data_IF_694758074972
#
_entry.id   IF_694758074972
#
_cell.length_a   1.000
_cell.length_b   1.000
_cell.length_c   1.000
_cell.angle_alpha   90.00
_cell.angle_beta   90.00
_cell.angle_gamma   90.00
#
_symmetry.space_group_name_H-M   'P 1'
#
loop_
_entity.id
_entity.type
_entity.pdbx_description
1 polymer ?
#
# COMPACT_ATOMS: atom_id res chain seq x y z
N UNK A 1 25.73 -2.20 11.47
CA UNK A 1 24.39 -2.26 11.26
C UNK A 1 23.19 -2.72 10.29
N UNK A 2 22.18 -3.74 11.16
CA UNK A 2 21.39 -4.11 10.21
C UNK A 2 20.30 -3.29 9.46
N UNK A 3 20.63 -3.37 8.09
CA UNK A 3 20.11 -3.08 8.02
C UNK A 3 18.37 -3.26 7.91
N UNK A 4 17.80 -2.26 8.31
CA UNK A 4 16.60 -2.01 8.42
C UNK A 4 15.44 -2.71 6.99
N UNK A 5 15.41 -3.75 7.34
CA UNK A 5 14.44 -4.17 6.13
C UNK A 5 13.90 -3.55 5.96
N UNK A 6 13.35 -2.50 4.56
CA UNK A 6 12.83 -1.30 3.84
C UNK A 6 11.41 -1.35 4.23
N UNK A 7 10.60 -0.58 4.82
CA UNK A 7 9.55 -0.30 5.65
C UNK A 7 8.51 -0.15 4.05
N UNK A 8 8.45 -2.05 3.24
CA UNK A 8 7.96 -1.89 1.98
C UNK A 8 6.30 -1.59 2.11
N UNK A 9 6.61 -0.39 1.30
CA UNK A 9 4.98 -0.11 0.72
C UNK A 9 3.67 -1.02 0.31
N UNK A 10 4.38 -2.28 0.37
CA UNK A 10 3.53 -3.45 -0.28
C UNK A 10 1.62 -3.42 0.67
N UNK A 11 1.16 -3.24 -0.62
CA UNK A 11 -0.24 -3.27 -0.44
C UNK A 11 -0.54 -1.72 0.16
N UNK A 12 -0.57 -0.53 0.49
CA UNK A 12 -0.90 0.30 0.95
C UNK A 12 -2.11 0.95 0.07
N UNK A 13 -2.11 0.43 -1.54
CA UNK A 13 -3.30 0.88 -2.41
C UNK A 13 -4.19 -0.02 -1.66
N UNK A 14 -4.17 -0.92 -1.15
CA UNK A 14 -4.95 -2.45 -0.52
C UNK A 14 -5.66 -1.97 0.58
N UNK A 15 -5.19 -1.39 1.22
CA UNK A 15 -5.39 -0.36 2.81
C UNK A 15 -6.18 0.45 2.74
N UNK A 16 -6.07 1.64 1.61
CA UNK A 16 -6.32 2.72 1.21
C UNK A 16 -8.22 2.28 1.04
N UNK A 17 -8.19 1.30 -0.41
CA UNK A 17 -9.68 0.74 -0.64
C UNK A 17 -10.32 -0.46 0.49
N UNK A 18 -9.56 -0.55 1.57
CA UNK A 18 -10.08 -1.41 2.25
C UNK A 18 -11.03 -0.33 3.21
N UNK A 19 -9.74 0.58 3.53
CA UNK A 19 -10.65 1.77 4.11
C UNK A 19 -11.83 2.37 3.45
N UNK A 20 -11.46 3.42 2.12
CA UNK A 20 -12.68 3.84 1.55
C UNK A 20 -13.62 2.14 1.29
N UNK A 21 -13.75 1.06 1.56
CA UNK A 21 -15.17 0.29 1.20
C UNK A 21 -15.56 -0.26 2.65
N UNK A 22 -14.67 -0.41 4.21
CA UNK A 22 -15.50 -0.84 4.84
C UNK A 22 -15.20 0.20 6.50
N UNK A 23 -15.00 1.48 5.76
CA UNK A 23 -15.23 2.59 7.00
C UNK A 23 -16.35 3.82 6.64
N UNK A 24 -16.72 4.36 7.32
CA UNK A 24 -17.23 5.59 7.03
C UNK A 24 -16.67 7.08 6.66
N UNK A 25 -15.38 6.67 6.22
CA UNK A 25 -14.38 7.42 5.96
C UNK A 25 -14.04 7.77 4.22
N UNK A 26 -15.44 6.89 3.84
CA UNK A 26 -15.10 6.93 1.74
C UNK A 26 -15.65 8.37 1.91
N UNK A 27 -14.69 9.12 0.50
CA UNK A 27 -15.27 10.33 0.18
C UNK A 27 -14.60 11.27 1.21
N UNK A 28 -13.99 10.90 2.27
CA UNK A 28 -13.15 11.67 3.16
C UNK A 28 -11.65 11.85 2.67
N UNK A 29 -11.05 12.23 1.89
CA UNK A 29 -10.09 11.91 2.06
C UNK A 29 -8.42 12.28 2.86
N UNK A 30 -9.03 13.27 3.78
CA UNK A 30 -8.75 14.41 4.32
C UNK A 30 -8.62 13.62 6.06
N UNK A 31 -9.45 12.67 5.81
CA UNK A 31 -9.37 11.66 7.40
C UNK A 31 -8.66 10.16 7.18
N UNK A 32 -9.29 9.66 5.74
CA UNK A 32 -8.25 8.81 5.12
C UNK A 32 -7.03 9.23 5.51
N UNK A 33 -6.36 10.42 5.05
CA UNK A 33 -4.76 10.58 4.93
C UNK A 33 -4.57 10.59 6.58
N UNK A 34 -5.45 11.37 7.48
CA UNK A 34 -4.92 11.22 9.05
C UNK A 34 -5.01 9.73 9.59
N UNK A 35 -5.60 8.87 9.34
CA UNK A 35 -5.84 7.41 9.57
C UNK A 35 -4.30 6.90 8.76
N UNK A 36 -4.14 7.09 7.73
CA UNK A 36 -2.81 6.14 7.31
C UNK A 36 -1.48 7.34 8.29
N UNK A 37 -1.62 8.30 8.40
CA UNK A 37 -0.31 8.68 9.56
C UNK A 37 -0.40 8.41 10.66
N UNK A 38 -1.68 8.35 11.16
CA UNK A 38 -1.58 7.63 12.81
C UNK A 38 -1.25 6.19 12.62
N UNK A 39 -1.71 5.26 11.59
CA UNK A 39 -1.93 3.89 11.85
C UNK A 39 -0.48 3.03 11.13
N UNK A 40 -0.36 4.42 9.67
CA UNK A 40 1.02 3.73 9.52
C UNK A 40 2.24 4.01 9.37
N UNK A 41 2.23 5.60 9.58
CA UNK A 41 3.47 6.78 9.15
C UNK A 41 3.91 6.81 10.45
N UNK A 42 3.39 7.11 11.77
CA UNK A 42 3.48 7.11 12.93
C UNK A 42 2.91 5.83 13.92
N UNK A 43 2.94 5.04 13.63
CA UNK A 43 2.17 4.31 14.03
C UNK A 43 2.94 3.31 15.13
N UNK A 44 3.87 3.54 15.33
CA UNK A 44 5.11 2.99 16.62
C UNK A 44 4.96 4.60 17.68
N UNK A 45 5.12 6.02 16.80
CA UNK A 45 4.63 7.15 17.98
C UNK A 45 3.52 7.54 18.37
N UNK A 46 2.45 6.97 17.62
CA UNK A 46 1.07 7.01 18.26
C UNK A 46 1.06 6.21 19.34
N UNK A 47 1.51 4.40 19.41
CA UNK A 47 1.27 3.79 20.13
C UNK A 47 1.84 3.95 21.83
N UNK A 48 2.79 4.78 21.48
CA UNK A 48 4.02 4.76 22.99
C UNK A 48 3.47 6.22 23.57
N UNK A 49 2.66 7.30 22.89
CA UNK A 49 2.31 8.06 23.94
C UNK A 49 0.85 8.83 23.34
N UNK A 50 -0.27 8.78 24.70
CA UNK A 50 -1.73 8.92 24.06
C UNK A 50 -1.54 10.16 23.90
N UNK A 51 -1.10 10.87 24.63
CA UNK A 51 -0.97 12.46 24.30
C UNK A 51 -0.55 12.93 22.80
N UNK A 52 0.36 12.02 22.26
CA UNK A 52 0.72 12.32 21.11
C UNK A 52 -0.38 11.45 19.96
N UNK A 53 -0.91 10.66 19.96
CA UNK A 53 -1.91 10.19 19.52
C UNK A 53 -2.94 11.24 19.02
N UNK A 54 -3.46 11.86 20.61
CA UNK A 54 -4.21 12.87 20.65
C UNK A 54 -4.00 14.26 19.77
N UNK A 55 -2.77 14.18 19.89
CA UNK A 55 -2.18 15.33 18.99
C UNK A 55 -2.28 15.22 17.32
N UNK A 56 -2.21 14.06 17.23
CA UNK A 56 -2.35 13.71 15.74
C UNK A 56 -3.96 13.66 15.29
N UNK A 57 -4.58 12.79 16.28
CA UNK A 57 -6.06 12.92 15.94
C UNK A 57 -6.77 14.47 15.85
N UNK A 58 -6.04 15.20 16.49
CA UNK A 58 -6.63 17.09 16.25
C UNK A 58 -5.52 17.96 15.20
N UNK A 59 -4.81 17.20 14.75
CA UNK A 59 -3.79 17.97 13.58
C UNK A 59 -4.66 18.88 12.35
N UNK A 60 -4.25 19.77 12.13
CA UNK A 60 -4.92 20.40 10.69
C UNK A 60 -4.26 19.91 9.91
N UNK A 61 -4.81 19.20 8.82
CA UNK A 61 -4.79 18.35 7.70
C UNK A 61 -3.81 19.47 6.45
N UNK A 62 -3.12 19.13 5.67
CA UNK A 62 -2.96 19.94 4.79
C UNK A 62 -3.82 20.35 3.62
N UNK A 63 -4.30 21.19 3.56
CA UNK A 63 -5.49 21.41 2.59
C UNK A 63 -6.04 20.50 0.90
N UNK A 64 -4.14 19.80 0.44
CA UNK A 64 -4.10 19.07 -0.34
C UNK A 64 -5.36 18.39 -0.63
N UNK A 65 -5.72 17.61 0.46
CA UNK A 65 -6.60 16.44 0.78
C UNK A 65 -8.73 16.98 0.81
N UNK A 66 -8.50 18.30 0.96
CA UNK A 66 -10.00 18.94 1.22
C UNK A 66 -11.13 18.45 0.20
N UNK A 67 -10.37 18.37 -1.18
CA UNK A 67 -11.22 18.13 -2.26
C UNK A 67 -11.20 16.74 -3.12
N UNK A 68 -10.52 15.73 -2.32
CA UNK A 68 -10.09 14.78 -3.20
C UNK A 68 -11.00 13.89 -2.21
N UNK A 69 -11.75 13.21 -3.17
CA UNK A 69 -12.80 12.15 -3.21
C UNK A 69 -12.45 10.68 -2.34
N UNK A 70 -11.09 10.34 -2.75
CA UNK A 70 -10.09 9.20 -2.63
C UNK A 70 -8.45 9.87 -2.62
N UNK A 71 -7.89 9.21 -1.70
CA UNK A 71 -6.51 9.18 -1.50
C UNK A 71 -5.62 8.72 -2.92
N UNK A 72 -6.13 7.82 -3.85
CA UNK A 72 -5.58 7.62 -4.68
C UNK A 72 -5.82 8.56 -6.08
N UNK A 73 -6.45 9.49 -5.95
CA UNK A 73 -6.54 11.04 -6.84
C UNK A 73 -5.58 12.29 -6.34
N UNK A 74 -5.08 11.69 -5.13
CA UNK A 74 -4.24 12.84 -5.11
C UNK A 74 -3.32 13.45 -6.03
N UNK A 75 -3.29 14.69 -6.38
CA UNK A 75 -1.75 14.80 -7.26
C UNK A 75 -0.49 14.84 -6.59
N UNK A 76 0.38 14.30 -7.21
CA UNK A 76 1.73 14.11 -6.29
C UNK A 76 2.90 14.51 -6.12
N UNK A 77 2.29 16.14 -7.42
CA UNK A 77 3.16 16.87 -7.24
C UNK A 77 2.85 17.99 -5.99
N UNK A 78 1.12 18.01 -5.98
CA UNK A 78 0.42 19.12 -4.60
C UNK A 78 0.83 18.28 -3.33
N UNK A 79 1.04 17.32 -3.27
CA UNK A 79 1.18 16.23 -1.98
C UNK A 79 2.77 16.20 -1.90
N UNK A 80 3.65 16.18 -2.56
CA UNK A 80 4.61 16.76 -2.37
C UNK A 80 5.11 17.88 -1.76
N UNK A 81 4.48 18.97 -2.47
CA UNK A 81 4.56 20.45 -1.94
C UNK A 81 4.19 20.59 -0.14
N UNK A 82 3.25 19.72 -0.08
CA UNK A 82 2.36 20.24 0.97
C UNK A 82 3.22 18.86 2.05
N UNK A 83 3.62 18.29 1.77
CA UNK A 83 4.09 16.93 2.68
C UNK A 83 5.88 18.37 3.32
N UNK A 84 6.54 17.93 2.09
CA UNK A 84 7.80 18.69 2.07
C UNK A 84 7.92 20.30 2.54
N UNK A 85 6.91 20.94 2.56
CA UNK A 85 7.42 22.17 2.47
C UNK A 85 8.23 23.23 2.45
N UNK A 86 7.85 24.29 2.26
CA UNK A 86 9.77 24.74 1.76
C UNK A 86 10.43 24.98 3.10
N UNK A 87 10.62 24.59 4.32
CA UNK A 87 12.05 24.59 5.28
C UNK A 87 10.67 23.01 5.57
N UNK A 88 11.98 22.84 7.04
CA UNK A 88 12.26 21.40 7.82
C UNK A 88 10.73 22.04 8.90
N UNK A 89 10.74 23.10 9.06
CA UNK A 89 9.76 23.53 10.49
C UNK A 89 8.20 23.46 9.56
N UNK A 90 7.97 23.75 8.56
CA UNK A 90 6.99 24.01 7.82
C UNK A 90 6.26 22.97 6.83
N UNK A 91 7.23 22.02 6.82
CA UNK A 91 7.12 20.68 6.38
C UNK A 91 6.31 19.82 7.37
N UNK A 92 5.47 18.67 6.70
CA UNK A 92 4.26 17.74 7.92
C UNK A 92 4.85 17.26 9.14
N UNK A 93 5.49 16.37 8.82
CA UNK A 93 6.64 15.94 9.69
C UNK A 93 7.00 17.11 10.63
N UNK A 94 7.59 17.83 10.17
CA UNK A 94 8.23 19.12 10.92
C UNK A 94 7.12 19.88 11.76
N UNK A 95 5.86 20.04 11.65
CA UNK A 95 4.97 20.41 12.26
C UNK A 95 4.54 19.17 13.16
N UNK A 96 4.66 18.16 13.10
CA UNK A 96 4.37 16.94 14.16
C UNK A 96 5.20 16.82 15.33
N UNK A 97 6.43 16.60 14.29
CA UNK A 97 7.72 15.74 15.60
C UNK A 97 8.37 17.24 16.13
N UNK A 98 8.12 18.42 15.54
CA UNK A 98 8.93 19.16 16.34
C UNK A 98 7.94 20.19 17.49
N UNK A 99 6.36 19.50 17.69
CA UNK A 99 5.68 20.06 18.54
C UNK A 99 6.07 19.79 19.95
N UNK A 100 5.03 20.53 20.69
CA UNK A 100 5.46 20.25 22.32
C UNK A 100 5.14 18.58 22.71
N UNK A 101 4.24 18.15 21.96
CA UNK A 101 3.43 16.92 22.67
C UNK A 101 4.58 15.84 21.94
N UNK A 102 4.88 15.57 20.98
CA UNK A 102 6.01 15.29 20.09
C UNK A 102 7.32 15.24 21.42
N UNK A 103 8.20 16.72 21.84
CA UNK A 103 8.81 16.64 22.08
C UNK A 103 9.15 15.97 23.75
N UNK A 104 7.92 16.60 24.43
CA UNK A 104 7.87 15.82 25.37
C UNK A 104 7.38 14.31 25.45
N UNK A 105 7.13 13.59 24.89
CA UNK A 105 7.11 12.24 24.60
C UNK A 105 8.16 11.68 24.62
N UNK A 106 9.35 12.03 23.51
CA UNK A 106 10.34 11.54 23.18
C UNK A 106 11.39 11.93 23.38
N UNK A 107 11.88 12.99 23.88
CA UNK A 107 12.86 13.92 24.46
C UNK A 107 12.58 14.67 25.29
N UNK A 108 11.76 13.68 26.66
CA UNK A 108 11.38 14.42 27.35
C UNK A 108 12.51 14.40 28.86
N UNK A 109 13.90 14.44 28.66
CA UNK A 109 14.93 14.49 29.32
C UNK A 109 15.23 16.31 28.84
N UNK A 110 14.91 16.51 28.00
CA UNK A 110 14.63 18.52 27.19
C UNK A 110 13.45 19.38 27.73
N UNK A 111 13.41 20.54 27.95
CA UNK A 111 12.82 21.44 27.54
C UNK A 111 11.95 21.20 26.03
N UNK A 112 10.60 20.83 26.45
CA UNK A 112 9.87 20.83 24.91
C UNK A 112 9.58 21.47 24.10
N UNK A 113 11.13 22.80 23.65
CA UNK A 113 11.43 23.43 22.47
C UNK A 113 12.22 23.04 21.99
N UNK A 114 11.88 23.15 20.26
CA UNK A 114 13.10 22.62 19.21
C UNK A 114 14.32 23.32 19.54
N UNK A 115 14.50 24.83 20.23
CA UNK A 115 15.57 25.70 19.76
C UNK A 115 16.72 25.43 21.06
N UNK A 116 15.75 24.87 22.21
CA UNK A 116 16.44 24.64 23.16
C UNK A 116 17.28 22.98 23.35
N UNK A 117 16.97 22.82 22.50
CA UNK A 117 17.29 21.14 22.22
C UNK A 117 19.21 21.44 22.19
N UNK A 118 19.83 20.30 22.50
CA UNK A 118 21.18 20.30 22.24
C UNK A 118 21.60 19.89 20.93
N UNK A 119 22.65 20.53 20.37
CA UNK A 119 23.06 20.29 18.49
C UNK A 119 22.76 18.72 18.09
N UNK A 120 23.62 18.32 18.86
CA UNK A 120 23.27 17.03 18.40
C UNK A 120 21.63 16.41 17.99
N UNK A 121 21.37 16.51 19.33
CA UNK A 121 19.67 15.86 19.40
C UNK A 121 18.76 16.56 18.05
N UNK A 122 18.99 17.97 17.96
CA UNK A 122 18.65 19.01 17.19
C UNK A 122 19.07 18.50 15.21
N UNK A 123 20.16 18.03 15.20
CA UNK A 123 21.06 17.30 13.65
C UNK A 123 19.80 16.06 13.66
N UNK A 124 19.88 15.07 14.76
CA UNK A 124 19.27 13.88 14.34
C UNK A 124 17.68 14.06 14.21
N UNK A 125 17.18 15.06 15.19
CA UNK A 125 15.71 15.52 15.10
C UNK A 125 14.93 15.78 13.18
N UNK A 126 16.07 16.47 12.87
CA UNK A 126 16.10 17.36 11.50
C UNK A 126 15.92 15.83 10.80
N UNK A 127 17.19 14.97 10.93
CA UNK A 127 17.43 14.14 9.68
C UNK A 127 15.92 13.47 9.68
N UNK A 128 15.49 13.09 11.15
CA UNK A 128 14.42 12.03 11.37
C UNK A 128 13.07 12.87 10.42
N UNK A 129 12.60 14.23 10.46
CA UNK A 129 11.96 14.73 10.04
C UNK A 129 11.94 14.76 8.12
N UNK A 130 13.25 15.21 7.74
CA UNK A 130 13.15 15.15 5.86
C UNK A 130 13.44 13.22 5.67
N UNK A 131 13.79 12.37 6.64
CA UNK A 131 13.58 10.73 6.32
C UNK A 131 11.72 10.71 6.49
N UNK A 132 11.53 11.28 7.32
CA UNK A 132 9.76 10.95 7.52
C UNK A 132 8.61 11.51 6.09
N UNK A 133 9.15 12.40 6.35
CA UNK A 133 8.73 12.86 4.85
C UNK A 133 8.95 12.45 3.65
N UNK A 134 10.30 12.21 3.25
CA UNK A 134 10.77 11.25 2.21
C UNK A 134 9.97 9.99 2.03
N UNK A 135 9.63 9.02 3.50
CA UNK A 135 8.84 8.29 3.43
C UNK A 135 7.89 7.78 3.27
N UNK A 136 7.04 9.44 3.25
CA UNK A 136 5.85 9.50 3.20
C UNK A 136 5.36 9.57 1.61
N UNK A 137 6.16 10.47 0.61
CA UNK A 137 6.10 11.16 -0.31
C UNK A 137 6.15 9.73 -1.49
N UNK A 138 7.54 9.41 -1.11
CA UNK A 138 7.39 7.87 -1.79
C UNK A 138 6.69 6.72 -1.22
N UNK A 139 5.83 6.75 -0.58
CA UNK A 139 4.60 5.70 -0.97
C UNK A 139 3.68 6.27 -1.41
N UNK A 140 3.39 7.33 -1.67
CA UNK A 140 2.50 7.90 -2.64
C UNK A 140 2.96 7.94 -4.04
N UNK A 141 4.24 8.09 -4.01
CA UNK A 141 4.67 8.05 -5.75
C UNK A 141 4.30 6.56 -5.99
N UNK A 142 4.80 5.40 -5.19
CA UNK A 142 4.61 4.23 -5.42
C UNK A 142 3.57 3.84 -5.31
N UNK A 143 2.28 4.03 -4.86
CA UNK A 143 0.92 4.07 -5.32
C UNK A 143 0.56 4.93 -7.04
N UNK A 144 0.75 5.96 -7.37
CA UNK A 144 1.00 6.14 -8.66
C UNK A 144 1.26 5.39 -9.28
N UNK A 145 2.46 4.95 -9.51
CA UNK A 145 3.47 4.08 -10.41
C UNK A 145 2.33 2.89 -10.31
N UNK A 146 2.16 1.96 -8.99
CA UNK A 146 1.11 1.04 -9.07
C UNK A 146 -0.25 0.98 -10.05
N UNK A 147 -1.08 2.14 -9.81
CA UNK A 147 -1.70 2.25 -10.39
C UNK A 147 -2.13 2.43 -11.77
N UNK A 148 -0.55 3.37 -12.49
CA UNK A 148 -0.87 3.06 -13.76
C UNK A 148 -0.04 1.86 -14.38
N UNK A 149 0.34 0.93 -13.36
CA UNK A 149 0.96 -0.08 -13.94
C UNK A 149 -0.59 -1.01 -13.97
N UNK A 150 -1.41 -1.08 -13.11
CA UNK A 150 -2.85 -1.68 -13.07
C UNK A 150 -3.60 -1.09 -14.38
N UNK A 151 -3.70 0.07 -14.52
CA UNK A 151 -4.46 0.55 -16.05
C UNK A 151 -3.76 -0.45 -16.95
N UNK A 152 -3.11 -0.75 -17.35
CA UNK A 152 -1.59 -1.68 -18.24
C UNK A 152 -1.83 -3.11 -18.20
N UNK A 153 -2.28 -4.01 -16.90
CA UNK A 153 -1.93 -4.96 -16.90
C UNK A 153 -3.04 -5.97 -17.53
N UNK A 154 -1.96 -6.91 -18.40
CA UNK A 154 -2.64 -8.01 -19.26
C UNK A 154 -2.84 -9.10 -18.28
N UNK A 155 -4.38 -9.86 -18.33
CA UNK A 155 -4.56 -11.08 -17.73
C UNK A 155 -3.30 -11.86 -17.09
N UNK A 156 -2.56 -11.92 -18.69
CA UNK A 156 -1.38 -12.92 -18.59
C UNK A 156 -0.30 -12.83 -17.15
N UNK A 157 0.20 -11.36 -17.03
CA UNK A 157 0.61 -10.73 -15.98
C UNK A 157 0.11 -11.09 -14.56
N UNK A 158 -1.28 -10.97 -14.50
CA UNK A 158 -1.97 -10.98 -13.46
C UNK A 158 -2.09 -12.44 -12.46
N UNK A 159 -2.36 -13.48 -13.89
CA UNK A 159 -2.33 -14.51 -13.73
C UNK A 159 -0.63 -15.34 -12.20
N UNK A 160 0.05 -14.74 -13.42
CA UNK A 160 1.73 -14.61 -13.23
C UNK A 160 2.10 -14.23 -12.17
N UNK A 161 1.47 -13.00 -11.58
CA UNK A 161 1.61 -12.40 -10.08
C UNK A 161 0.53 -12.91 -9.09
N UNK A 162 -0.43 -13.42 -9.45
CA UNK A 162 -1.34 -14.31 -8.40
C UNK A 162 -0.42 -15.67 -7.77
N UNK A 163 -0.05 -16.19 -9.42
CA UNK A 163 0.49 -17.37 -9.04
C UNK A 163 2.16 -17.15 -7.46
N UNK A 164 2.70 -16.14 -8.20
CA UNK A 164 3.97 -15.69 -7.16
C UNK A 164 3.56 -15.39 -5.90
N UNK A 165 2.45 -14.80 -5.86
CA UNK A 165 2.10 -14.14 -4.62
C UNK A 165 1.86 -15.42 -3.70
N UNK A 166 1.17 -16.41 -3.95
CA UNK A 166 0.28 -17.30 -3.46
C UNK A 166 1.71 -18.67 -3.10
N UNK A 167 2.60 -18.49 -4.14
CA UNK A 167 4.16 -19.10 -4.01
C UNK A 167 4.89 -18.66 -2.59
N UNK A 168 5.22 -17.33 -2.64
CA UNK A 168 5.58 -16.37 -2.02
C UNK A 168 4.89 -16.38 0.20
N UNK A 169 4.26 -16.82 0.02
CA UNK A 169 2.74 -16.12 1.36
C UNK A 169 3.04 -17.70 2.27
N UNK A 170 2.69 -18.76 0.90
CA UNK A 170 2.57 -20.42 1.21
C UNK A 170 3.82 -21.17 1.53
N UNK A 171 4.63 -20.90 0.38
CA UNK A 171 5.82 -21.51 0.59
C UNK A 171 5.90 -23.00 0.08
N UNK A 172 4.59 -22.92 -1.10
CA UNK A 172 4.14 -24.03 -1.66
C UNK A 172 5.37 -24.27 -2.66
N UNK A 173 5.93 -25.28 -3.30
CA UNK A 173 7.39 -25.52 -3.96
C UNK A 173 5.70 -25.56 -5.46
N UNK A 174 6.55 -24.53 -6.61
CA UNK A 174 6.25 -24.70 -8.09
C UNK A 174 7.32 -25.69 -8.86
N UNK A 175 6.39 -26.51 -9.52
CA UNK A 175 6.57 -27.38 -10.41
C UNK A 175 7.54 -27.22 -11.74
N UNK A 176 8.73 -28.28 -11.48
CA UNK A 176 9.53 -27.65 -13.46
C UNK A 176 8.44 -27.70 -14.43
N UNK A 177 8.13 -26.56 -14.67
CA UNK A 177 7.05 -26.55 -15.56
C UNK A 177 7.64 -27.45 -17.03
N UNK A 178 6.82 -27.95 -18.09
CA UNK A 178 7.09 -28.11 -19.34
C UNK A 178 7.21 -26.92 -20.51
N UNK A 179 6.79 -26.21 -20.39
CA UNK A 179 6.94 -25.60 -21.18
C UNK A 179 6.89 -23.56 -20.36
N UNK A 180 7.46 -22.72 -21.21
CA UNK A 180 7.42 -21.37 -20.53
C UNK A 180 5.89 -21.01 -19.69
N UNK A 181 6.32 -20.36 -18.69
CA UNK A 181 4.87 -20.34 -17.91
C UNK A 181 3.50 -19.55 -19.20
N UNK A 182 4.04 -18.07 -19.90
CA UNK A 182 3.56 -17.46 -20.70
C UNK A 182 2.73 -18.30 -21.59
N UNK A 183 3.35 -19.28 -22.10
CA UNK A 183 2.70 -21.08 -22.70
C UNK A 183 1.88 -21.42 -22.20
N UNK A 184 1.93 -22.32 -21.11
CA UNK A 184 0.94 -22.45 -20.42
C UNK A 184 -0.44 -21.71 -20.14
N UNK A 185 0.07 -20.37 -19.64
CA UNK A 185 -1.08 -19.64 -19.36
C UNK A 185 -1.85 -19.18 -20.71
N UNK A 186 -1.41 -19.00 -21.51
CA UNK A 186 -2.43 -18.85 -22.77
C UNK A 186 -2.99 -20.36 -23.37
N UNK A 187 -2.78 -21.25 -22.91
CA UNK A 187 -3.32 -22.54 -23.42
C UNK A 187 -4.53 -22.54 -22.56
N UNK A 188 -4.13 -22.11 -21.63
CA UNK A 188 -5.76 -21.90 -20.73
C UNK A 188 -6.63 -20.64 -20.86
N UNK A 189 -5.90 -19.88 -20.80
CA UNK A 189 -6.80 -18.91 -21.07
C UNK A 189 -6.53 -17.98 -22.01
N UNK A 190 -7.85 -17.96 -23.02
CA UNK A 190 -7.71 -17.56 -24.58
C UNK A 190 -7.76 -15.87 -24.42
N UNK A 191 -8.26 -15.17 -23.57
CA UNK A 191 -7.74 -13.80 -23.55
C UNK A 191 -6.79 -13.49 -22.65
N UNK A 192 -5.77 -14.35 -22.48
CA UNK A 192 -4.70 -14.24 -21.53
C UNK A 192 -3.88 -12.65 -22.21
N UNK A 193 -3.54 -12.13 -23.53
CA UNK A 193 -3.42 -10.95 -23.75
C UNK A 193 -4.13 -9.90 -23.49
N UNK A 194 -5.31 -9.58 -23.17
CA UNK A 194 -5.99 -8.85 -22.77
C UNK A 194 -5.81 -7.81 -21.51
N UNK A 195 -6.09 -6.67 -21.72
CA UNK A 195 -5.67 -5.61 -20.50
C UNK A 195 -6.78 -6.30 -19.41
N UNK A 196 -6.56 -6.60 -18.23
CA UNK A 196 -7.32 -6.79 -16.92
C UNK A 196 -7.96 -5.62 -16.45
N UNK A 197 -9.31 -4.97 -16.68
CA UNK A 197 -10.00 -4.67 -16.02
C UNK A 197 -11.57 -4.78 -15.13
N UNK A 198 -11.50 -6.12 -14.67
CA UNK A 198 -12.58 -6.21 -13.17
C UNK A 198 -13.79 -6.52 -14.04
N UNK A 199 -13.95 -6.79 -15.61
CA UNK A 199 -14.89 -6.83 -15.66
C UNK A 199 -15.74 -8.30 -15.38
N UNK A 200 -17.24 -8.23 -15.12
CA UNK A 200 -17.60 -9.79 -15.52
C UNK A 200 -17.28 -10.65 -15.56
N UNK A 201 -17.66 -10.50 -17.26
CA UNK A 201 -17.05 -11.20 -18.01
C UNK A 201 -15.31 -11.80 -17.74
N UNK A 202 -14.50 -11.11 -17.57
CA UNK A 202 -12.98 -11.25 -17.22
C UNK A 202 -13.48 -12.44 -16.03
N UNK A 203 -13.73 -11.84 -14.83
CA UNK A 203 -13.94 -12.32 -13.81
C UNK A 203 -14.50 -14.09 -13.92
N UNK A 204 -15.87 -14.44 -14.27
CA UNK A 204 -16.03 -15.22 -14.74
C UNK A 204 -15.14 -16.43 -15.17
N UNK A 205 -14.58 -16.07 -16.14
CA UNK A 205 -13.62 -17.21 -16.85
C UNK A 205 -12.26 -17.02 -15.73
N UNK A 206 -11.76 -16.35 -15.49
CA UNK A 206 -10.57 -16.54 -14.76
C UNK A 206 -10.98 -17.43 -13.00
N UNK A 207 -11.93 -16.89 -12.58
CA UNK A 207 -12.80 -18.18 -11.43
C UNK A 207 -13.26 -19.42 -12.00
N UNK A 208 -13.21 -19.79 -13.06
CA UNK A 208 -13.58 -21.02 -13.64
C UNK A 208 -12.97 -21.93 -12.81
N UNK A 209 -13.60 -23.10 -12.35
CA UNK A 209 -13.44 -24.06 -11.63
C UNK A 209 -12.40 -25.12 -11.89
N UNK A 210 -13.08 -25.54 -13.39
CA UNK A 210 -12.09 -26.45 -14.02
C UNK A 210 -10.43 -26.01 -14.77
N UNK A 211 -11.08 -24.77 -15.23
CA UNK A 211 -9.35 -23.91 -16.00
C UNK A 211 -8.46 -23.85 -14.70
N UNK A 212 -8.94 -23.17 -13.38
CA UNK A 212 -8.28 -22.79 -12.60
C UNK A 212 -7.62 -24.26 -11.32
N UNK A 213 -8.24 -25.42 -11.63
CA UNK A 213 -7.76 -26.48 -11.16
C UNK A 213 -6.10 -27.27 -11.79
N UNK A 214 -7.00 -26.92 -13.21
CA UNK A 214 -5.88 -27.09 -14.26
C UNK A 214 -4.35 -26.34 -13.91
N UNK A 215 -4.74 -24.57 -14.08
CA UNK A 215 -3.67 -24.15 -13.71
C UNK A 215 -2.89 -24.37 -12.14
N UNK A 216 -3.55 -24.61 -11.12
CA UNK A 216 -2.79 -25.06 -9.53
C UNK A 216 -1.92 -26.20 -10.19
N UNK A 217 -2.20 -27.13 -10.93
CA UNK A 217 -1.85 -28.51 -10.84
C UNK A 217 -0.58 -27.98 -12.11
N UNK A 218 -0.52 -27.45 -12.96
CA UNK A 218 0.36 -26.71 -13.74
C UNK A 218 1.16 -26.59 -12.89
N UNK A 219 1.10 -25.78 -12.48
CA UNK A 219 2.01 -24.56 -11.38
C UNK A 219 2.56 -24.67 -9.98
N UNK A 220 2.17 -26.24 -9.43
CA UNK A 220 2.30 -25.97 -8.14
C UNK A 220 2.25 -28.11 -7.64
N UNK A 221 3.45 -28.23 -7.15
CA UNK A 221 3.07 -29.60 -6.45
C UNK A 221 1.55 -30.00 -5.63
N UNK A 222 1.62 -30.95 -6.20
CA UNK A 222 0.21 -31.48 -5.77
C UNK A 222 -0.26 -32.37 -4.93
N UNK A 223 -0.23 -33.17 -3.74
CA UNK A 223 0.04 -33.93 -3.04
C UNK A 223 -0.98 -34.28 -2.77
N UNK A 224 -2.14 -33.60 -2.23
CA UNK A 224 -3.70 -34.23 -1.66
C UNK A 224 -4.75 -33.09 -2.34
N UNK A 225 -5.63 -33.78 -2.61
CA UNK A 225 -6.83 -32.75 -3.28
C UNK A 225 -7.36 -31.89 -2.65
N UNK A 226 -7.69 -31.54 -1.10
CA UNK A 226 -7.97 -30.48 -0.29
C UNK A 226 -6.75 -29.02 -0.89
N UNK A 227 -5.34 -29.46 -1.17
CA UNK A 227 -4.61 -28.70 -1.49
C UNK A 227 -4.51 -28.01 -2.76
N UNK A 228 -5.55 -28.88 -3.60
CA UNK A 228 -6.00 -27.96 -4.76
C UNK A 228 -7.03 -26.91 -4.32
N UNK A 229 -7.77 -27.47 -3.60
CA UNK A 229 -8.94 -26.28 -3.56
C UNK A 229 -8.51 -25.38 -2.61
N UNK A 230 -7.40 -25.59 -1.72
CA UNK A 230 -7.10 -24.76 -0.51
C UNK A 230 -5.98 -22.89 -1.75
N UNK A 231 -5.55 -23.76 -2.91
CA UNK A 231 -4.70 -23.03 -3.52
C UNK A 231 -5.89 -22.39 -4.59
N UNK A 232 -6.52 -22.82 -5.20
CA UNK A 232 -7.88 -22.56 -5.89
C UNK A 232 -8.81 -21.11 -5.02
N UNK A 233 -8.70 -21.66 -3.82
CA UNK A 233 -9.00 -20.44 -2.57
C UNK A 233 -8.84 -19.41 -3.33
N UNK A 234 -7.26 -19.58 -2.27
CA UNK A 234 -6.44 -18.38 -2.28
C UNK A 234 -6.18 -17.59 -3.85
N UNK A 235 -6.38 -18.05 -4.83
CA UNK A 235 -6.31 -17.90 -6.11
C UNK A 235 -7.24 -16.49 -6.30
N UNK A 236 -8.51 -17.12 -5.63
CA UNK A 236 -9.97 -16.16 -6.14
C UNK A 236 -9.76 -15.34 -4.76
N UNK A 237 -9.47 -15.32 -3.89
CA UNK A 237 -8.72 -14.46 -2.45
C UNK A 237 -8.03 -13.00 -3.58
N UNK A 238 -6.58 -13.38 -4.04
CA UNK A 238 -5.76 -12.53 -4.32
C UNK A 238 -6.32 -12.07 -5.69
N UNK A 239 -7.03 -12.82 -6.60
CA UNK A 239 -7.89 -12.40 -7.90
C UNK A 239 -8.72 -11.16 -7.49
N UNK A 240 -9.93 -11.42 -6.23
CA UNK A 240 -10.25 -10.54 -6.16
C UNK A 240 -10.02 -8.92 -5.66
N UNK A 241 -8.93 -9.23 -4.90
CA UNK A 241 -8.00 -8.17 -4.50
C UNK A 241 -7.60 -7.09 -5.76
N UNK A 242 -6.84 -7.68 -6.98
CA UNK A 242 -7.01 -7.19 -7.85
C UNK A 242 -7.99 -6.62 -9.11
N UNK A 243 -8.94 -7.34 -8.42
CA UNK A 243 -10.02 -6.81 -8.91
C UNK A 243 -10.60 -5.57 -8.56
N UNK A 244 -10.69 -5.24 -7.20
CA UNK A 244 -11.39 -4.15 -6.62
C UNK A 244 -10.11 -3.07 -6.88
N UNK A 245 -8.62 -3.51 -7.31
CA UNK A 245 -7.54 -2.63 -7.86
C UNK A 245 -8.19 -1.81 -9.24
N UNK A 246 -8.24 -2.79 -10.17
CA UNK A 246 -8.40 -2.10 -11.36
C UNK A 246 -9.98 -1.39 -11.35
N UNK A 247 -10.98 -1.95 -10.84
CA UNK A 247 -12.43 -0.84 -10.16
C UNK A 247 -11.50 0.40 -10.18
N UNK A 248 -10.86 0.47 -9.13
CA UNK A 248 -10.60 2.44 -8.48
C UNK A 248 -9.54 2.72 -9.92
N UNK A 249 -8.70 1.59 -10.40
CA UNK A 249 -7.81 2.30 -11.49
C UNK A 249 -8.44 2.75 -12.87
N UNK A 250 -9.85 1.97 -13.31
CA UNK A 250 -10.58 2.77 -13.78
C UNK A 250 -11.29 3.69 -13.55
N UNK A 251 -12.07 3.97 -12.44
CA UNK A 251 -12.76 5.03 -12.39
C UNK A 251 -12.49 6.72 -12.28
N UNK A 252 -10.87 6.25 -11.90
CA UNK A 252 -9.65 7.15 -11.80
C UNK A 252 -9.19 7.86 -13.17
N UNK A 253 -9.85 7.49 -13.98
CA UNK A 253 -9.74 8.03 -15.47
C UNK A 253 -9.92 9.08 -16.04
#
# INVERSE_FOLDING_TARGET
>A
MPILKEETYFNLIDQIIHLEEESDLAGNATELFRHLLINYFFKRDASDSKNFLLFLENLDMPGVFENADSLLKVDIENLRSAIEGGTVNDSLAGLIMLSKEYLKAFYSNHPPVFGKLPHDVKTDLVAKIKNKNQTIVSAFEKINEDMRADKKRKILNLIALVIKNIHFRTGRPINKLTGTAEEIIRSLYSNADEIFNGSQKQMTLLKDDVVLKQLIKAFFTIRQFSEITDLSNQYKKELERYRKRAIFAAENS
#
